data_IF_114372646355
#
_entry.id   IF_114372646355
#
_cell.length_a   1.000
_cell.length_b   1.000
_cell.length_c   1.000
_cell.angle_alpha   90.00
_cell.angle_beta   90.00
_cell.angle_gamma   90.00
#
_symmetry.space_group_name_H-M   'P 1'
#
loop_
_entity.id
_entity.type
_entity.pdbx_description
1 polymer ?
#
# COMPACT_ATOMS: atom_id res chain seq x y z
N UNK A 1 9.53 -41.70 16.39
CA UNK A 1 10.81 -40.74 16.24
C UNK A 1 9.63 -39.66 15.73
N UNK A 2 9.57 -38.55 16.28
CA UNK A 2 8.80 -37.34 16.01
C UNK A 2 8.99 -36.55 15.57
N UNK A 3 9.02 -36.05 14.30
CA UNK A 3 8.95 -34.95 13.19
C UNK A 3 8.69 -34.24 13.73
N UNK A 4 9.54 -32.78 14.59
CA UNK A 4 9.49 -31.70 15.29
C UNK A 4 9.46 -30.56 13.57
N UNK A 5 8.55 -29.68 13.60
CA UNK A 5 8.76 -29.23 12.15
C UNK A 5 9.56 -28.21 12.29
N UNK A 6 10.53 -27.94 11.92
CA UNK A 6 11.42 -26.52 12.05
C UNK A 6 10.62 -25.20 11.72
N UNK A 7 10.19 -24.62 12.86
CA UNK A 7 9.90 -23.08 12.71
C UNK A 7 10.74 -22.39 11.98
N UNK A 8 11.10 -22.42 10.62
CA UNK A 8 11.75 -21.41 9.88
C UNK A 8 11.53 -20.10 10.15
N UNK A 9 13.00 -19.36 11.05
CA UNK A 9 12.36 -17.96 11.60
C UNK A 9 12.07 -17.38 10.00
N UNK A 10 10.94 -16.29 10.43
CA UNK A 10 11.01 -15.23 9.69
C UNK A 10 12.37 -14.44 9.41
N UNK A 11 13.23 -14.68 9.21
CA UNK A 11 14.11 -13.67 9.10
C UNK A 11 13.74 -12.88 7.87
N UNK A 12 13.59 -11.21 7.81
CA UNK A 12 12.85 -10.33 7.14
C UNK A 12 13.61 -10.10 6.24
N UNK A 13 12.81 -10.89 4.81
CA UNK A 13 13.56 -11.31 3.56
C UNK A 13 13.87 -9.77 3.40
N UNK A 14 15.52 -9.37 2.68
CA UNK A 14 15.31 -7.94 2.57
C UNK A 14 14.66 -7.26 1.50
N UNK A 15 14.05 -8.09 0.47
CA UNK A 15 13.48 -7.69 -0.69
C UNK A 15 12.15 -7.30 -0.28
N UNK A 16 11.22 -8.14 1.07
CA UNK A 16 10.04 -7.37 1.23
C UNK A 16 10.10 -5.98 2.20
N UNK A 17 11.35 -5.96 2.88
CA UNK A 17 11.72 -4.84 3.54
C UNK A 17 11.57 -3.60 2.11
N UNK A 18 12.76 -3.87 1.18
CA UNK A 18 12.70 -2.81 0.12
C UNK A 18 11.28 -2.72 -0.35
N UNK A 19 10.11 -3.84 -0.76
CA UNK A 19 9.11 -3.41 -1.31
C UNK A 19 8.00 -2.57 -0.65
N UNK A 20 8.29 -2.68 0.86
CA UNK A 20 7.41 -1.72 1.70
C UNK A 20 7.66 -0.33 1.98
N UNK A 21 9.43 -0.38 1.93
CA UNK A 21 9.72 0.77 1.59
C UNK A 21 9.49 2.06 0.23
N UNK A 22 9.29 0.73 -0.89
CA UNK A 22 9.16 1.61 -2.34
C UNK A 22 7.89 1.82 -2.31
N UNK A 23 6.80 0.92 -1.82
CA UNK A 23 5.30 1.07 -1.57
C UNK A 23 4.54 2.13 -0.72
N UNK A 24 5.37 2.32 0.60
CA UNK A 24 5.48 4.24 1.43
C UNK A 24 5.75 5.25 0.80
N UNK A 25 6.99 5.36 0.01
CA UNK A 25 7.34 6.04 -1.03
C UNK A 25 6.37 6.88 -1.82
N UNK A 26 5.50 5.63 -2.94
CA UNK A 26 4.84 6.26 -3.81
C UNK A 26 3.65 6.68 -3.51
N UNK A 27 3.15 5.48 -2.36
CA UNK A 27 2.18 6.24 -1.72
C UNK A 27 2.29 7.57 -0.83
N UNK A 28 3.10 7.64 -0.37
CA UNK A 28 3.20 9.52 0.10
C UNK A 28 3.36 10.48 -1.13
N UNK A 29 4.02 10.12 -2.13
CA UNK A 29 3.77 11.01 -3.29
C UNK A 29 2.26 11.01 -4.29
N UNK A 30 1.91 9.40 -4.38
CA UNK A 30 0.65 9.14 -5.44
C UNK A 30 -0.54 9.45 -4.17
N UNK A 31 -0.66 9.21 -2.63
CA UNK A 31 -1.63 9.31 -2.14
C UNK A 31 -2.38 10.48 -1.81
N UNK A 32 -1.45 11.93 -1.33
CA UNK A 32 -1.93 13.53 -2.03
C UNK A 32 -3.04 13.28 -3.04
N UNK A 33 -2.61 13.33 -4.34
CA UNK A 33 -2.99 13.64 -5.48
C UNK A 33 -3.96 12.76 -5.97
N UNK A 34 -4.55 11.79 -5.82
CA UNK A 34 -5.61 10.99 -5.39
C UNK A 34 -6.23 11.43 -4.38
N UNK A 35 -6.40 11.64 -3.22
CA UNK A 35 -7.10 12.43 -2.33
C UNK A 35 -7.58 14.12 -2.59
N UNK A 36 -6.77 14.75 -3.08
CA UNK A 36 -7.09 15.90 -3.74
C UNK A 36 -8.21 16.21 -4.55
N UNK A 37 -8.42 15.17 -5.83
CA UNK A 37 -9.18 14.49 -6.69
C UNK A 37 -10.67 13.96 -6.40
N UNK A 38 -10.73 13.56 -4.82
CA UNK A 38 -11.50 12.67 -5.13
C UNK A 38 -12.10 13.04 -3.56
N UNK A 39 -11.70 13.95 -2.53
CA UNK A 39 -11.83 14.43 -1.28
C UNK A 39 -13.53 15.72 -1.75
N UNK A 40 -13.30 16.43 -3.03
CA UNK A 40 -14.48 17.29 -2.89
C UNK A 40 -15.94 16.20 -2.88
N UNK A 41 -15.97 15.56 -3.66
CA UNK A 41 -16.87 13.94 -3.73
C UNK A 41 -17.45 13.74 -2.95
N UNK A 42 -16.45 13.14 -1.47
CA UNK A 42 -17.01 12.54 -0.47
C UNK A 42 -17.48 13.70 0.46
N UNK A 43 -16.54 14.76 0.63
CA UNK A 43 -17.92 16.17 1.15
C UNK A 43 -18.74 16.39 1.04
N UNK A 44 -18.65 16.51 -0.51
CA UNK A 44 -20.81 16.69 -0.99
C UNK A 44 -21.45 15.11 -0.66
N UNK A 45 -20.91 13.89 -0.85
CA UNK A 45 -21.99 13.37 -0.32
C UNK A 45 -21.68 13.25 1.36
N UNK A 46 -21.30 13.19 2.41
CA UNK A 46 -21.12 13.27 3.45
C UNK A 46 -21.86 14.67 4.03
N UNK A 47 -21.88 15.77 3.28
CA UNK A 47 -22.85 16.81 3.74
C UNK A 47 -24.31 16.26 3.66
N UNK A 48 -24.87 15.88 2.44
CA UNK A 48 -25.47 15.30 1.77
C UNK A 48 -26.37 14.29 2.61
N UNK A 49 -25.64 13.22 3.29
CA UNK A 49 -26.46 11.82 4.56
C UNK A 49 -26.21 12.10 5.57
N UNK A 50 -25.43 13.06 6.73
CA UNK A 50 -25.34 13.05 7.36
C UNK A 50 -24.84 14.61 8.19
N UNK A 51 -24.76 15.58 7.33
CA UNK A 51 -25.37 17.40 7.44
C UNK A 51 -23.32 17.54 8.24
N UNK A 52 -23.14 18.88 8.21
CA UNK A 52 -21.94 19.47 7.95
C UNK A 52 -20.98 18.74 9.01
N UNK A 53 -21.49 18.43 10.36
CA UNK A 53 -20.91 18.27 11.54
C UNK A 53 -20.37 17.07 11.42
N UNK A 54 -20.41 15.98 10.36
CA UNK A 54 -20.15 14.30 10.25
C UNK A 54 -19.18 14.81 8.84
N UNK A 55 -19.22 15.96 8.34
CA UNK A 55 -17.96 16.07 7.16
C UNK A 55 -16.40 15.46 7.52
N UNK A 56 -15.99 16.34 8.29
CA UNK A 56 -15.06 16.21 8.47
C UNK A 56 -14.46 14.85 8.77
N UNK A 57 -15.02 13.96 9.98
CA UNK A 57 -14.62 12.43 10.13
C UNK A 57 -15.37 11.55 9.28
N UNK A 58 -15.45 11.92 7.94
CA UNK A 58 -16.08 10.91 7.08
C UNK A 58 -14.11 11.38 6.05
N UNK A 59 -14.48 12.89 5.90
CA UNK A 59 -12.79 12.85 5.29
C UNK A 59 -11.69 12.42 5.80
N UNK A 60 -11.79 12.10 7.28
CA UNK A 60 -10.50 11.43 8.01
C UNK A 60 -10.57 9.80 7.77
N UNK A 61 -11.46 9.34 7.80
CA UNK A 61 -11.61 7.76 7.02
C UNK A 61 -11.76 7.72 5.89
N UNK A 62 -12.11 8.89 4.86
CA UNK A 62 -11.53 8.94 3.70
C UNK A 62 -9.92 8.72 3.24
N UNK A 63 -9.23 9.88 3.91
CA UNK A 63 -7.93 9.98 3.81
C UNK A 63 -7.44 8.64 4.33
N UNK A 64 -7.49 8.22 5.38
CA UNK A 64 -7.23 6.71 5.09
C UNK A 64 -7.55 5.72 4.35
N UNK A 65 -8.19 5.37 3.81
CA UNK A 65 -8.66 4.72 2.87
C UNK A 65 -7.92 4.85 1.57
N UNK A 66 -7.65 6.10 1.03
CA UNK A 66 -6.54 6.22 -0.07
C UNK A 66 -5.55 5.84 0.03
N UNK A 67 -5.36 6.28 1.27
CA UNK A 67 -3.60 5.97 1.81
C UNK A 67 -2.89 4.48 1.77
N UNK A 68 -4.30 3.89 2.33
CA UNK A 68 -4.25 2.32 2.57
C UNK A 68 -4.30 1.68 1.09
N UNK A 69 -5.01 2.16 -0.02
CA UNK A 69 -5.53 1.83 -1.32
C UNK A 69 -4.20 1.68 -1.91
N UNK A 70 -3.54 3.06 -1.99
CA UNK A 70 -2.33 3.63 -2.50
C UNK A 70 -1.32 2.68 -2.05
N UNK A 71 -1.37 2.41 -0.54
CA UNK A 71 -0.11 1.58 -0.19
C UNK A 71 -0.03 -0.29 -1.00
N UNK A 72 -1.43 -0.24 -0.63
CA UNK A 72 -1.82 -2.06 -1.21
C UNK A 72 -1.32 -1.74 -2.36
N UNK A 73 -1.58 -1.28 -3.48
CA UNK A 73 -1.30 -1.03 -5.07
C UNK A 73 -0.41 -0.90 -5.18
N UNK A 74 0.26 0.12 -4.66
CA UNK A 74 2.17 0.52 -4.63
C UNK A 74 3.32 -1.25 -4.48
N UNK A 75 2.34 -1.87 -3.42
CA UNK A 75 3.13 -2.76 -2.84
C UNK A 75 2.99 -4.05 -4.05
N UNK A 76 1.99 -3.89 -4.09
CA UNK A 76 1.33 -5.49 -5.45
C UNK A 76 2.65 -4.99 -6.38
N UNK A 77 2.51 -4.11 -7.50
CA UNK A 77 3.32 -3.58 -8.05
C UNK A 77 4.67 -3.52 -7.83
N UNK A 78 5.46 -3.19 -6.72
CA UNK A 78 6.66 -3.47 -6.46
C UNK A 78 6.99 -4.69 -6.69
N UNK A 79 6.37 -5.75 -5.52
CA UNK A 79 6.57 -7.51 -5.73
C UNK A 79 7.31 -7.75 -6.92
N UNK A 80 6.28 -7.92 -7.98
CA UNK A 80 6.08 -8.05 -9.33
C UNK A 80 7.35 -7.76 -9.96
N UNK A 81 7.70 -6.50 -10.46
CA UNK A 81 8.75 -5.57 -10.32
C UNK A 81 9.84 -6.28 -10.29
N UNK A 82 9.95 -6.27 -8.27
CA UNK A 82 11.56 -6.89 -8.02
C UNK A 82 11.48 -8.26 -8.62
N UNK A 83 10.00 -9.49 -8.36
CA UNK A 83 10.97 -10.88 -8.73
C UNK A 83 11.16 -10.57 -10.04
N UNK A 84 10.36 -10.17 -10.93
CA UNK A 84 11.40 -10.25 -12.42
C UNK A 84 12.54 -9.13 -12.45
N UNK A 85 12.77 -8.25 -12.12
CA UNK A 85 13.97 -7.68 -11.82
C UNK A 85 15.17 -8.68 -11.85
N UNK A 86 15.08 -9.50 -9.79
CA UNK A 86 16.12 -10.60 -9.65
C UNK A 86 15.84 -11.70 -10.84
N UNK A 87 14.64 -11.67 -11.55
CA UNK A 87 15.20 -13.21 -12.15
C UNK A 87 15.69 -12.61 -13.77
N UNK A 88 15.75 -11.50 -14.06
CA UNK A 88 16.66 -10.62 -15.03
C UNK A 88 17.80 -10.95 -14.76
N UNK A 89 18.14 -10.13 -13.45
CA UNK A 89 19.63 -10.16 -13.52
C UNK A 89 20.09 -12.03 -13.00
N UNK A 90 19.53 -12.69 -12.90
CA UNK A 90 20.08 -13.85 -12.76
C UNK A 90 20.12 -14.85 -13.66
N UNK A 91 19.19 -14.64 -14.65
CA UNK A 91 19.40 -15.12 -15.96
C UNK A 91 20.68 -14.14 -16.87
N UNK A 92 20.96 -13.24 -16.22
CA UNK A 92 22.09 -12.27 -17.04
C UNK A 92 23.69 -12.93 -16.47
N UNK A 93 23.26 -13.47 -15.51
CA UNK A 93 24.32 -13.95 -14.60
C UNK A 93 24.87 -15.36 -15.26
N UNK A 94 24.09 -16.07 -15.14
CA UNK A 94 23.94 -17.63 -15.64
C UNK A 94 23.89 -17.79 -17.45
#
# INVERSE_FOLDING_TARGET
MQHRPTHKGSGHDPKEAMAVVLALVATFFGGPELYHFTIGTVIAFAESRYGADLAPVAVIGWALIVAAFSFYAARITFDIALVSAIMAVAMRLF
#
